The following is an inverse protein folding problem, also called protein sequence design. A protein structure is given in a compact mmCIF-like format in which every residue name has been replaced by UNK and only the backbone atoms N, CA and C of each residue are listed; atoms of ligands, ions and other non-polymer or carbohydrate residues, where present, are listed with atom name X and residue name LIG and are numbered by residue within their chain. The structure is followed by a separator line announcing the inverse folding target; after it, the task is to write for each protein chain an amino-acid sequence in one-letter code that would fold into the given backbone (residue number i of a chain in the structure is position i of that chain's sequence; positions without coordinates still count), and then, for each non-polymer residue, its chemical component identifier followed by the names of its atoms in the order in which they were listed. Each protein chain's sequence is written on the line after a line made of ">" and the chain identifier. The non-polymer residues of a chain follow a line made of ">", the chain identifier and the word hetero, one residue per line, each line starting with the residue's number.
data_IF_023508917451
#
_entry.id   IF_023508917451
#
_cell.length_a   1.000
_cell.length_b   1.000
_cell.length_c   1.000
_cell.angle_alpha   90.00
_cell.angle_beta   90.00
_cell.angle_gamma   90.00
#
_symmetry.space_group_name_H-M   'P 1'
#
loop_
_entity.id
_entity.type
_entity.pdbx_description
1 polymer ?
#
# COMPACT_ATOMS: atom_id res chain seq x y z
N UNK A 1 -30.23 -6.73 -0.13
CA UNK A 1 -29.61 -7.26 0.29
C UNK A 1 -28.40 -6.57 1.39
N UNK A 2 -28.36 -6.85 3.01
CA UNK A 2 -27.54 -6.56 3.90
C UNK A 2 -26.37 -6.74 3.86
N UNK A 3 -25.20 -5.96 3.80
CA UNK A 3 -23.76 -6.40 3.77
C UNK A 3 -23.41 -6.48 4.90
N UNK A 4 -23.15 -6.96 5.83
CA UNK A 4 -22.73 -6.89 7.40
C UNK A 4 -20.66 -7.19 7.79
N UNK A 5 -20.51 -6.19 8.33
CA UNK A 5 -18.98 -6.63 8.38
C UNK A 5 -18.77 -6.25 9.88
N UNK A 6 -18.05 -6.68 10.30
CA UNK A 6 -17.79 -6.77 11.78
C UNK A 6 -16.35 -5.22 12.10
N UNK A 7 -16.62 -4.78 13.10
CA UNK A 7 -15.72 -3.54 13.37
C UNK A 7 -14.01 -4.11 13.27
N UNK A 8 -13.53 -3.27 12.07
CA UNK A 8 -12.31 -3.08 12.11
C UNK A 8 -11.35 -2.21 12.71
N UNK A 9 -11.27 -2.56 14.48
CA UNK A 9 -10.30 -1.79 15.51
C UNK A 9 -8.71 -1.86 15.46
N UNK A 10 -8.29 -2.59 14.49
CA UNK A 10 -6.43 -2.99 14.50
C UNK A 10 -5.97 -2.23 13.08
N UNK A 11 -4.87 -1.63 13.40
CA UNK A 11 -4.48 -0.76 12.69
C UNK A 11 -2.74 -0.52 12.68
N UNK A 12 -2.37 -0.08 14.05
CA UNK A 12 -1.42 -0.28 14.81
C UNK A 12 -0.16 -0.64 15.00
N UNK A 13 1.19 -0.36 14.43
CA UNK A 13 2.11 -1.61 14.23
C UNK A 13 1.83 -2.83 13.55
N UNK A 14 0.79 -2.81 12.61
CA UNK A 14 0.61 -4.05 11.72
C UNK A 14 1.36 -3.90 10.38
N UNK A 15 2.56 -2.59 10.36
CA UNK A 15 3.56 -2.82 9.28
C UNK A 15 4.63 -2.76 9.42
N UNK A 16 5.69 -2.10 10.88
CA UNK A 16 6.36 -2.17 11.48
C UNK A 16 6.07 -3.58 12.42
N UNK A 17 5.23 -4.90 12.55
CA UNK A 17 5.29 -5.61 12.79
C UNK A 17 4.99 -6.90 11.94
N UNK A 18 5.05 -6.03 10.71
CA UNK A 18 5.02 -7.29 8.92
C UNK A 18 5.95 -7.75 9.21
N UNK A 19 6.12 -8.86 7.80
CA UNK A 19 7.10 -9.55 7.33
C UNK A 19 7.85 -8.39 5.92
N UNK A 20 8.82 -7.82 5.96
CA UNK A 20 9.06 -7.51 4.50
C UNK A 20 9.87 -9.07 4.13
N UNK A 21 9.45 -8.63 2.78
CA UNK A 21 9.52 -10.15 1.60
C UNK A 21 10.15 -9.95 0.67
N UNK A 22 10.66 -8.49 0.21
CA UNK A 22 11.68 -7.92 -0.34
C UNK A 22 12.95 -8.23 0.02
N UNK A 23 13.94 -8.26 -1.05
CA UNK A 23 15.32 -8.61 -0.91
C UNK A 23 15.96 -6.74 -0.25
N UNK A 24 15.35 -5.92 -0.85
CA UNK A 24 15.15 -4.19 -0.35
C UNK A 24 14.52 -4.30 1.05
N UNK A 25 14.85 -3.72 2.22
CA UNK A 25 14.15 -3.63 3.28
C UNK A 25 13.61 -1.91 3.46
N UNK A 26 12.14 -1.74 3.60
CA UNK A 26 12.17 0.13 3.36
C UNK A 26 12.88 0.37 4.50
N UNK A 27 13.47 1.76 4.45
CA UNK A 27 13.99 3.08 5.25
C UNK A 27 13.12 2.97 5.92
N UNK A 28 13.55 3.88 7.05
CA UNK A 28 12.94 4.71 8.05
C UNK A 28 12.28 5.67 7.82
N UNK A 29 12.33 5.82 6.58
CA UNK A 29 11.29 7.44 6.10
C UNK A 29 10.21 6.20 5.54
N UNK A 30 10.28 5.48 4.57
CA UNK A 30 9.22 4.37 3.49
C UNK A 30 8.89 3.92 5.25
N UNK A 31 9.09 3.19 5.53
CA UNK A 31 8.35 2.69 7.24
C UNK A 31 7.78 3.21 8.00
N UNK A 32 8.02 4.84 8.20
CA UNK A 32 7.01 5.95 8.68
C UNK A 32 6.22 6.32 8.06
N UNK A 33 5.95 6.03 6.49
CA UNK A 33 5.05 6.68 5.29
C UNK A 33 4.22 5.30 5.53
N UNK A 34 4.67 3.93 5.57
CA UNK A 34 4.22 2.53 5.33
C UNK A 34 2.96 2.73 6.16
N UNK A 35 3.53 3.36 7.70
CA UNK A 35 2.21 2.86 8.76
C UNK A 35 1.49 3.64 8.80
N UNK A 36 1.64 5.20 8.19
CA UNK A 36 0.66 6.07 8.26
C UNK A 36 -0.29 5.85 7.13
N UNK A 37 0.09 5.17 5.97
CA UNK A 37 -0.76 5.36 4.72
C UNK A 37 -1.41 4.19 5.35
N UNK A 38 -1.23 2.89 5.57
CA UNK A 38 -1.41 2.01 6.62
C UNK A 38 -2.99 1.99 7.25
N UNK A 39 -2.93 3.02 8.15
CA UNK A 39 -3.86 3.59 8.90
C UNK A 39 -5.08 4.52 8.11
N UNK A 40 -4.86 5.18 7.28
CA UNK A 40 -5.62 6.06 6.35
C UNK A 40 -6.31 4.47 5.84
N UNK A 41 -5.37 4.03 4.83
CA UNK A 41 -6.41 3.02 4.06
C UNK A 41 -7.56 2.19 4.27
N UNK A 42 -7.39 1.60 6.13
CA UNK A 42 -8.71 1.19 6.50
C UNK A 42 -10.12 1.94 6.30
N UNK A 43 -9.88 3.42 6.55
CA UNK A 43 -10.76 4.04 6.36
C UNK A 43 -11.34 4.37 4.99
N UNK A 44 -10.94 3.87 4.39
CA UNK A 44 -10.85 4.30 2.43
C UNK A 44 -11.85 3.21 2.38
N UNK A 45 -12.81 3.25 1.35
CA UNK A 45 -13.81 3.04 0.64
C UNK A 45 -12.92 1.51 -0.85
N UNK A 46 -12.77 0.05 -0.44
CA UNK A 46 -12.12 -0.84 -1.27
C UNK A 46 -12.84 -0.63 -2.21
N UNK A 47 -11.73 -1.17 -3.74
CA UNK A 47 -10.15 -1.20 -3.56
C UNK A 47 -9.58 -0.09 -3.09
N UNK A 48 -8.74 -0.08 -1.78
CA UNK A 48 -8.08 1.46 -1.65
C UNK A 48 -6.85 1.15 -1.59
N UNK A 49 -6.34 2.19 -2.34
CA UNK A 49 -4.59 2.44 -2.13
C UNK A 49 -4.67 4.33 -2.21
N UNK A 50 -3.54 3.78 -0.60
CA UNK A 50 -3.18 5.31 -0.35
C UNK A 50 -1.70 5.81 -0.97
N UNK A 51 -1.35 6.51 -1.01
CA UNK A 51 0.01 6.95 -1.43
C UNK A 51 0.15 7.98 -0.46
N UNK A 52 1.24 8.15 0.17
CA UNK A 52 2.28 8.90 1.33
C UNK A 52 3.36 9.44 1.43
N UNK A 53 3.82 10.28 1.81
CA UNK A 53 5.23 10.61 2.22
C UNK A 53 5.12 10.94 3.44
N UNK A 54 6.41 10.22 4.22
CA UNK A 54 6.78 10.31 5.53
C UNK A 54 8.14 11.11 5.84
N UNK A 55 8.19 11.81 6.90
CA UNK A 55 9.43 13.01 7.45
C UNK A 55 9.64 12.64 8.81
N UNK A 56 10.06 11.34 9.02
CA UNK A 56 10.60 10.99 10.39
C UNK A 56 11.16 12.13 11.00
N UNK A 57 11.96 12.57 10.87
CA UNK A 57 12.20 13.72 11.43
C UNK A 57 11.28 15.02 12.27
N UNK A 58 10.78 15.02 11.56
CA UNK A 58 9.28 15.81 11.91
C UNK A 58 8.14 15.23 12.79
N UNK A 59 8.34 14.26 12.72
CA UNK A 59 7.31 13.16 12.75
C UNK A 59 5.65 13.22 12.69
N UNK A 60 6.11 13.46 10.93
CA UNK A 60 5.09 13.82 10.32
C UNK A 60 4.62 13.07 9.11
N UNK A 61 3.55 12.55 8.77
CA UNK A 61 2.99 12.09 7.76
C UNK A 61 2.44 12.92 7.00
N UNK A 62 1.99 12.75 5.86
CA UNK A 62 0.75 13.13 4.80
C UNK A 62 0.46 12.05 4.04
N UNK A 63 -0.97 12.18 3.28
CA UNK A 63 -1.34 11.82 2.13
C UNK A 63 -1.34 12.12 0.69
N UNK A 64 -0.88 11.55 -0.11
CA UNK A 64 -0.51 12.29 -1.71
C UNK A 64 -1.33 11.92 -2.19
N UNK A 65 -2.29 10.47 -2.79
CA UNK A 65 -3.00 10.57 -3.24
C UNK A 65 -3.82 8.97 -3.06
N UNK A 66 -5.01 9.29 -3.46
CA UNK A 66 -5.96 8.47 -2.57
C UNK A 66 -6.59 7.74 -4.13
N UNK A 67 -7.11 6.24 -4.74
CA UNK A 67 -7.44 5.70 -4.91
C UNK A 67 -8.64 4.91 -4.46
N UNK A 68 -10.04 4.59 -4.37
CA UNK A 68 -10.69 4.31 -3.65
C UNK A 68 -12.07 3.79 -4.55
N UNK A 69 -12.68 2.74 -3.77
CA UNK A 69 -14.33 2.77 -4.47
C UNK A 69 -13.82 2.04 -5.37
N UNK A 70 -13.07 1.54 -5.88
CA UNK A 70 -12.26 0.37 -7.49
C UNK A 70 -13.06 -0.81 -7.12
N UNK A 71 -13.32 -1.09 -8.63
CA UNK A 71 -13.87 -2.63 -8.58
C UNK A 71 -12.18 -3.37 -9.18
N UNK A 72 -11.34 -2.92 -9.41
CA UNK A 72 -9.93 -3.09 -10.08
C UNK A 72 -8.88 -2.48 -9.08
N UNK A 73 -7.86 -3.02 -8.79
CA UNK A 73 -7.09 -3.05 -8.20
C UNK A 73 -5.95 -1.84 -8.76
N UNK A 74 -5.21 -2.40 -9.88
CA UNK A 74 -4.59 -1.46 -10.80
C UNK A 74 -5.23 -0.48 -11.36
N UNK A 75 -6.39 -0.48 -11.31
CA UNK A 75 -7.30 1.09 -11.13
C UNK A 75 -6.65 1.84 -10.57
N UNK A 76 -7.36 1.14 -9.03
CA UNK A 76 -7.07 2.51 -7.57
C UNK A 76 -5.38 2.82 -7.56
N UNK A 77 -4.73 1.88 -8.03
CA UNK A 77 -3.22 2.24 -8.34
C UNK A 77 -3.29 3.70 -9.03
N UNK A 78 -3.78 3.64 -10.59
CA UNK A 78 -3.66 4.53 -11.54
C UNK A 78 -4.20 5.31 -11.20
N UNK A 79 -4.91 5.71 -10.23
CA UNK A 79 -6.09 7.08 -9.63
C UNK A 79 -5.34 7.54 -8.62
N UNK A 80 -4.85 6.97 -7.51
CA UNK A 80 -3.94 7.24 -6.36
C UNK A 80 -2.66 8.04 -6.71
N UNK A 81 -2.31 7.41 -8.77
CA UNK A 81 -1.02 7.91 -9.23
C UNK A 81 -1.24 9.88 -9.66
N UNK A 82 -2.48 9.26 -10.38
CA UNK A 82 -2.81 10.78 -11.42
C UNK A 82 -3.33 12.04 -10.05
N UNK A 83 -3.81 11.71 -8.85
CA UNK A 83 -4.03 12.55 -7.85
C UNK A 83 -2.87 12.83 -7.58
N UNK A 84 -1.92 12.40 -7.22
CA UNK A 84 -0.66 12.81 -6.40
C UNK A 84 0.69 13.44 -7.37
N UNK A 85 -0.05 13.38 -8.75
CA UNK A 85 0.78 14.14 -9.47
C UNK A 85 1.95 13.76 -9.49
N UNK A 86 3.48 14.83 -9.45
CA UNK A 86 4.36 14.86 -9.28
C UNK A 86 4.78 14.47 -7.88
N UNK A 87 3.91 14.49 -6.76
CA UNK A 87 3.99 13.95 -5.80
C UNK A 87 4.25 12.33 -5.14
N UNK A 88 3.95 11.81 -6.80
CA UNK A 88 3.53 10.34 -6.58
C UNK A 88 5.28 9.64 -6.51
N UNK A 89 6.08 10.27 -7.19
CA UNK A 89 7.58 10.16 -7.06
C UNK A 89 8.06 9.96 -5.25
N UNK A 90 8.70 8.71 -5.48
CA UNK A 90 9.25 8.87 -3.86
C UNK A 90 8.23 8.73 -2.84
N UNK A 91 7.20 8.75 -2.90
CA UNK A 91 6.09 8.16 -2.33
C UNK A 91 6.20 6.52 -2.21
N UNK A 92 5.05 6.17 -1.42
CA UNK A 92 5.12 4.69 -0.46
C UNK A 92 3.69 4.49 -0.84
N UNK A 93 3.24 3.68 -0.68
CA UNK A 93 1.76 2.94 -1.31
C UNK A 93 1.11 1.88 -0.06
N UNK A 94 0.02 2.00 0.39
CA UNK A 94 -0.77 0.99 1.49
C UNK A 94 -1.53 0.45 0.25
N UNK A 95 -2.29 -0.85 0.62
CA UNK A 95 -2.79 -0.90 -0.21
C UNK A 95 -4.17 -2.15 0.83
N UNK A 96 -5.39 -1.82 1.06
CA UNK A 96 -6.42 -2.70 2.08
C UNK A 96 -6.61 -4.30 1.68
N UNK A 97 -6.19 -4.48 0.74
CA UNK A 97 -5.70 -6.02 0.83
C UNK A 97 -4.56 -6.75 -0.60
N UNK A 98 -4.24 -7.42 -0.60
CA UNK A 98 -3.37 -8.57 -1.58
C UNK A 98 -3.44 -7.83 -2.87
N UNK A 99 -2.09 -7.69 -3.67
CA UNK A 99 -2.27 -7.51 -5.21
C UNK A 99 -2.39 -9.20 -5.78
N UNK A 100 -3.65 -9.12 -6.61
CA UNK A 100 -4.08 -10.25 -6.93
C UNK A 100 -3.21 -10.64 -8.35
N UNK A 101 -2.11 -9.49 -9.23
CA UNK A 101 -1.28 -10.07 -10.31
C UNK A 101 0.06 -9.00 -9.54
N UNK A 102 1.07 -9.17 -10.96
CA UNK A 102 2.29 -8.12 -10.48
C UNK A 102 1.80 -6.52 -11.02
N UNK A 103 0.61 -6.30 -12.00
CA UNK A 103 0.29 -5.07 -13.14
C UNK A 103 0.36 -4.31 -11.78
N UNK A 104 -0.25 -4.39 -11.00
CA UNK A 104 -0.52 -3.27 -10.25
C UNK A 104 0.68 -2.42 -8.73
N UNK A 105 1.69 -3.45 -9.03
CA UNK A 105 3.02 -3.23 -8.45
C UNK A 105 3.75 -2.27 -9.64
N UNK A 106 3.83 -3.06 -10.76
CA UNK A 106 4.48 -2.21 -11.76
C UNK A 106 3.93 -1.44 -12.34
N UNK A 107 2.64 -0.58 -12.13
CA UNK A 107 1.89 0.87 -12.19
C UNK A 107 2.55 1.34 -11.38
N UNK A 108 2.75 0.82 -10.18
CA UNK A 108 3.46 1.63 -9.11
C UNK A 108 4.48 2.52 -9.09
N UNK A 109 5.42 1.52 -9.44
CA UNK A 109 7.11 1.79 -9.45
C UNK A 109 6.73 2.31 -10.86
N UNK A 110 6.25 2.37 -12.02
CA UNK A 110 6.25 3.26 -12.98
C UNK A 110 5.87 4.86 -12.51
N UNK A 111 5.35 4.83 -11.39
CA UNK A 111 5.03 5.74 -10.91
C UNK A 111 5.91 6.66 -9.67
N UNK A 112 7.53 5.94 -9.87
CA UNK A 112 7.92 6.47 -8.71
C UNK A 112 7.75 5.93 -7.36
N UNK A 113 7.07 4.80 -7.27
CA UNK A 113 6.24 4.67 -5.79
C UNK A 113 7.68 3.20 -5.21
N UNK A 114 8.30 3.77 -3.96
CA UNK A 114 9.50 2.88 -3.47
C UNK A 114 9.49 1.92 -2.61
N UNK A 115 8.21 2.03 -2.02
CA UNK A 115 8.10 0.90 -0.95
C UNK A 115 5.92 0.55 -0.81
N UNK A 116 5.61 -0.71 -0.83
CA UNK A 116 4.41 -0.94 -0.79
C UNK A 116 4.42 -1.62 0.59
N UNK A 117 3.20 -1.24 1.41
CA UNK A 117 2.42 -2.65 2.24
C UNK A 117 1.23 -3.00 2.03
N UNK A 118 1.51 -4.67 1.97
CA UNK A 118 -0.06 -5.36 1.37
C UNK A 118 -0.58 -5.97 2.58
N UNK A 119 -1.25 -6.81 2.47
CA UNK A 119 -1.53 -7.87 3.47
C UNK A 119 -1.09 -9.37 3.36
N UNK A 120 -0.34 -9.72 1.61
CA UNK A 120 -0.03 -10.87 1.48
C UNK A 120 -1.49 -11.93 1.02
N UNK A 121 -1.17 -12.94 0.90
CA UNK A 121 -2.22 -14.41 1.21
C UNK A 121 -2.99 -14.40 -0.80
N UNK A 122 -2.04 -14.01 -1.62
CA UNK A 122 -2.81 -14.36 -2.96
C UNK A 122 -1.52 -15.70 -3.15
N UNK A 123 -2.80 -16.41 -4.24
CA UNK A 123 -1.63 -17.30 -4.81
C UNK A 123 -0.49 -16.97 -5.69
N UNK A 124 -0.58 -15.65 -5.82
CA UNK A 124 0.00 -14.67 -7.18
C UNK A 124 1.43 -14.10 -6.20
N UNK A 125 1.27 -13.97 -5.12
CA UNK A 125 2.39 -13.66 -4.05
C UNK A 125 3.74 -13.83 -4.57
N UNK A 126 4.56 -15.11 -4.97
CA UNK A 126 5.65 -14.99 -5.26
C UNK A 126 5.96 -14.40 -6.32
N UNK A 127 4.63 -13.83 -7.57
CA UNK A 127 4.76 -13.47 -8.82
C UNK A 127 5.10 -11.66 -8.62
N UNK A 128 4.27 -11.11 -7.37
CA UNK A 128 4.36 -10.16 -6.66
C UNK A 128 5.71 -9.59 -6.27
N UNK A 129 5.92 -10.50 -5.41
CA UNK A 129 7.41 -10.06 -5.01
C UNK A 129 8.34 -9.84 -6.22
N UNK A 130 8.19 -11.02 -6.87
CA UNK A 130 9.67 -10.86 -7.94
C UNK A 130 9.79 -9.80 -8.58
N UNK A 131 8.17 -9.03 -9.32
CA UNK A 131 8.32 -8.06 -9.80
C UNK A 131 8.52 -6.73 -8.77
N UNK A 132 8.42 -6.77 -7.90
CA UNK A 132 9.12 -5.68 -6.38
C UNK A 132 10.25 -6.34 -6.65
N UNK A 133 10.49 -7.03 -6.18
CA UNK A 133 12.09 -7.42 -6.53
C UNK A 133 12.85 -6.53 -7.60
N UNK A 134 12.43 -7.04 -8.78
CA UNK A 134 13.31 -7.24 -10.04
C UNK A 134 12.94 -5.25 -10.24
N UNK A 135 12.50 -4.75 -9.53
CA UNK A 135 11.83 -2.91 -10.05
C UNK A 135 12.57 -2.33 -8.57
N UNK A 136 12.94 -3.16 -7.61
CA UNK A 136 13.91 -2.24 -6.83
C UNK A 136 12.79 -1.61 -5.69
N UNK A 137 11.15 -1.83 -5.48
CA UNK A 137 10.50 -2.02 -4.04
C UNK A 137 11.27 -2.64 -3.52
N UNK A 138 10.91 -2.09 -2.19
CA UNK A 138 10.51 -3.12 -1.01
C UNK A 138 9.15 -3.19 -0.47
N UNK A 139 9.03 -4.36 -0.20
CA UNK A 139 7.64 -4.62 0.20
C UNK A 139 7.03 -5.01 1.53
N UNK A 140 6.51 -4.86 2.12
CA UNK A 140 6.08 -5.30 3.86
C UNK A 140 4.41 -6.21 3.47
N UNK A 141 4.46 -7.75 4.14
CA UNK A 141 3.14 -8.26 4.13
C UNK A 141 2.74 -8.23 5.57
N UNK A 142 1.74 -7.25 5.72
CA UNK A 142 0.89 -7.14 6.77
C UNK A 142 0.48 -8.49 7.60
N UNK A 143 -0.14 -9.38 6.87
CA UNK A 143 -0.95 -10.36 7.20
C UNK A 143 -2.58 -9.73 7.50
N UNK A 144 -2.64 -8.91 7.29
CA UNK A 144 -4.32 -8.09 7.78
C UNK A 144 -4.91 -7.35 6.88
N UNK A 145 -5.88 -7.81 6.36
CA UNK A 145 -7.00 -7.23 5.37
C UNK A 145 -8.09 -5.98 6.10
N UNK A 146 -8.43 -5.05 5.33
CA UNK A 146 -9.31 -3.50 6.11
C UNK A 146 -10.10 -3.07 4.55
N UNK A 147 -10.95 -4.23 4.44
CA UNK A 147 -12.33 -4.20 4.08
C UNK A 147 -13.36 -3.31 4.26
N UNK A 148 -13.10 -2.23 3.45
CA UNK A 148 -14.49 -1.12 3.95
C UNK A 148 -15.39 -1.17 2.43
N UNK A 149 -17.10 -1.42 2.70
CA UNK A 149 -17.51 -1.34 1.58
C UNK A 149 -18.51 -0.45 2.01
#
# INVERSE_FOLDING_TARGET
>A
GLVVQSRDDGSAGQVTGGKVVTKRAPTAEEMHGLEFAWRVCKHVKSNAIILAKGEPSAERARTVGVGAGQMSRVVSVQIACEKAAAEAAGSVLASDAFFPFPDGVEAAAKNGITAIAQPGGSVKDPDVIAAADRLGLAMVFTGFRHFRH
#
